data_IF_425819593030
#
_entry.id   IF_425819593030
#
_cell.length_a   1.000
_cell.length_b   1.000
_cell.length_c   1.000
_cell.angle_alpha   90.00
_cell.angle_beta   90.00
_cell.angle_gamma   90.00
#
_symmetry.space_group_name_H-M   'P 1'
#
loop_
_entity.id
_entity.type
_entity.pdbx_description
1 polymer ?
#
# COMPACT_ATOMS: atom_id res chain seq x y z
N UNK A 1 6.19 22.76 -5.18
CA UNK A 1 6.44 22.42 -6.68
C UNK A 1 5.11 21.48 -7.42
N UNK A 2 4.52 21.78 -8.51
CA UNK A 2 3.77 20.40 -8.98
C UNK A 2 4.74 19.75 -10.19
N UNK A 3 4.74 18.98 -10.55
CA UNK A 3 4.61 17.50 -11.35
C UNK A 3 3.40 16.88 -11.84
N UNK A 4 3.00 16.74 -13.03
CA UNK A 4 2.10 16.44 -13.11
C UNK A 4 0.64 17.28 -12.51
N UNK A 5 0.15 16.40 -12.36
CA UNK A 5 -1.32 16.72 -11.20
C UNK A 5 -0.79 16.69 -9.80
N UNK A 6 0.11 16.35 -9.49
CA UNK A 6 0.33 16.17 -8.25
C UNK A 6 1.26 17.49 -7.39
N UNK A 7 0.74 18.12 -6.26
CA UNK A 7 1.36 18.50 -5.80
C UNK A 7 2.49 18.36 -4.97
N UNK A 8 3.96 18.97 -4.44
CA UNK A 8 5.01 18.84 -3.84
C UNK A 8 5.35 19.60 -2.83
N UNK A 9 5.34 19.71 -1.31
CA UNK A 9 5.38 21.02 -0.64
C UNK A 9 6.74 20.45 0.28
N UNK A 10 7.72 21.30 0.65
CA UNK A 10 8.78 21.22 1.33
C UNK A 10 8.12 19.77 2.82
N UNK A 11 9.06 19.39 3.00
CA UNK A 11 8.32 18.03 3.72
C UNK A 11 7.68 17.23 3.50
N UNK A 12 6.96 17.46 2.23
CA UNK A 12 6.43 15.65 2.12
C UNK A 12 7.14 14.77 2.00
N UNK A 13 7.19 13.29 1.82
CA UNK A 13 7.71 11.92 1.97
C UNK A 13 7.62 12.04 0.77
N UNK A 14 8.48 11.57 -0.40
CA UNK A 14 8.61 10.95 -1.55
C UNK A 14 9.37 10.10 -1.85
N UNK A 15 8.47 8.57 -2.18
CA UNK A 15 8.72 7.31 -2.26
C UNK A 15 8.73 6.95 -4.01
N UNK A 16 9.56 5.95 -3.88
CA UNK A 16 9.57 5.86 -5.46
C UNK A 16 10.28 4.05 -5.88
N UNK A 17 9.74 3.28 -6.56
CA UNK A 17 10.35 1.88 -6.86
C UNK A 17 10.30 2.04 -8.30
N UNK A 18 9.80 0.47 -8.45
CA UNK A 18 9.93 0.25 -10.66
C UNK A 18 8.61 0.48 -10.88
N UNK A 19 7.76 0.52 -9.67
CA UNK A 19 6.44 0.68 -10.54
C UNK A 19 5.89 2.53 -10.22
N UNK A 20 6.40 2.98 -9.45
CA UNK A 20 6.55 5.03 -10.01
C UNK A 20 7.02 5.37 -8.73
N UNK A 21 6.73 6.45 -8.69
CA UNK A 21 6.39 7.17 -7.43
C UNK A 21 5.01 8.08 -6.95
N UNK A 22 5.57 7.73 -5.22
CA UNK A 22 4.13 8.27 -4.73
C UNK A 22 4.71 10.02 -3.77
N UNK A 23 3.91 10.60 -3.63
CA UNK A 23 4.42 11.80 -2.51
C UNK A 23 3.03 11.55 -1.40
N UNK A 24 3.14 11.74 -0.19
CA UNK A 24 2.72 11.85 1.15
C UNK A 24 2.88 12.75 1.84
N UNK A 25 1.57 13.62 1.54
CA UNK A 25 1.71 15.18 2.61
C UNK A 25 2.74 14.39 4.32
N UNK A 26 2.92 15.63 4.67
CA UNK A 26 3.98 15.48 5.60
C UNK A 26 2.60 15.31 6.84
N UNK A 27 1.44 15.77 6.96
CA UNK A 27 0.51 16.02 7.75
C UNK A 27 -0.42 14.57 8.01
N UNK A 28 -0.37 13.77 7.04
CA UNK A 28 -0.71 12.71 6.64
C UNK A 28 0.31 11.33 6.73
N UNK A 29 1.84 11.85 7.10
CA UNK A 29 2.89 10.26 7.34
C UNK A 29 2.32 9.49 8.04
N UNK A 30 2.28 9.59 9.28
CA UNK A 30 1.70 8.87 10.08
C UNK A 30 0.97 7.81 9.96
N UNK A 31 -0.32 8.33 9.40
CA UNK A 31 -2.09 7.33 9.07
C UNK A 31 -1.40 6.66 7.88
N UNK A 32 -0.84 7.07 6.68
CA UNK A 32 -0.51 6.45 5.86
C UNK A 32 0.27 5.63 6.04
N UNK A 33 1.38 5.24 6.89
CA UNK A 33 2.49 4.33 7.25
C UNK A 33 1.82 3.43 8.34
N UNK A 34 0.64 3.77 9.32
CA UNK A 34 0.07 2.64 9.98
C UNK A 34 -0.85 1.68 9.30
N UNK A 35 -1.48 2.54 7.44
CA UNK A 35 -2.65 1.46 7.12
C UNK A 35 -1.40 1.27 5.92
N UNK A 36 -0.47 1.37 5.63
CA UNK A 36 0.35 0.67 4.84
C UNK A 36 1.05 -0.30 5.70
N UNK A 37 1.43 -0.46 6.79
CA UNK A 37 2.04 -1.52 7.83
C UNK A 37 0.81 -2.50 7.61
N UNK A 38 -0.61 -2.03 8.03
CA UNK A 38 -1.77 -3.32 8.20
C UNK A 38 -1.82 -3.53 6.64
N UNK A 39 -1.98 -2.91 5.75
CA UNK A 39 -1.58 -3.70 4.38
C UNK A 39 -0.72 -4.68 4.13
N UNK A 40 0.49 -4.45 4.79
CA UNK A 40 1.32 -5.30 4.64
C UNK A 40 1.26 -6.86 5.10
N UNK A 41 0.83 -6.43 6.51
CA UNK A 41 0.29 -7.48 7.34
C UNK A 41 -0.27 -8.89 6.80
N UNK A 42 -1.71 -7.58 6.34
CA UNK A 42 -2.63 -8.80 5.52
C UNK A 42 -1.98 -9.78 4.50
N UNK A 43 -1.97 -8.88 3.47
CA UNK A 43 -0.48 -9.61 2.36
C UNK A 43 0.26 -10.77 2.87
N UNK A 44 1.25 -10.66 4.00
CA UNK A 44 1.49 -11.93 3.62
C UNK A 44 0.58 -13.33 4.56
N UNK A 45 -0.51 -12.69 5.29
CA UNK A 45 -1.48 -13.96 5.53
C UNK A 45 -2.27 -14.58 4.02
N UNK A 46 -2.53 -13.63 3.20
CA UNK A 46 -2.94 -13.81 1.94
C UNK A 46 -1.79 -14.70 0.96
N UNK A 47 -0.44 -14.03 1.22
CA UNK A 47 0.38 -15.11 0.18
C UNK A 47 0.27 -16.89 0.72
N UNK A 48 0.16 -16.53 1.65
CA UNK A 48 0.32 -18.20 2.74
C UNK A 48 -1.14 -18.95 2.20
N UNK A 49 -2.44 -18.29 1.90
CA UNK A 49 -3.29 -19.11 1.26
C UNK A 49 -2.94 -19.33 -0.09
N UNK A 50 -2.42 -18.42 -0.91
CA UNK A 50 -1.92 -19.04 -2.01
C UNK A 50 -0.81 -19.79 -2.14
N UNK A 51 -0.17 -19.81 -1.13
CA UNK A 51 1.05 -20.92 -0.80
C UNK A 51 0.20 -22.77 -0.73
N UNK A 52 -0.43 -22.24 -0.11
CA UNK A 52 -1.38 -23.50 0.59
C UNK A 52 -2.11 -24.03 -0.98
N UNK A 53 -2.47 -23.45 -1.65
CA UNK A 53 -3.01 -23.98 -3.50
C UNK A 53 -4.55 -23.77 -2.33
N UNK A 54 -5.00 -22.43 -2.32
CA UNK A 54 -7.05 -22.21 -2.00
C UNK A 54 -6.40 -21.51 -3.71
N UNK A 55 -8.15 -21.70 -3.86
CA UNK A 55 -8.21 -21.07 -5.16
C UNK A 55 -8.70 -19.21 -4.48
N UNK A 56 -8.80 -18.45 -6.13
CA UNK A 56 -8.35 -16.94 -5.93
C UNK A 56 -10.50 -16.53 -4.95
N UNK A 57 -11.26 -17.49 -5.29
CA UNK A 57 -12.49 -17.23 -5.13
C UNK A 57 -12.46 -17.48 -3.14
N UNK A 58 -12.17 -18.48 -3.02
CA UNK A 58 -11.93 -18.89 -1.35
C UNK A 58 -11.49 -17.89 -1.00
N UNK A 59 -10.20 -17.37 -1.17
CA UNK A 59 -9.26 -16.27 -0.74
C UNK A 59 -10.13 -14.97 -0.59
N UNK A 60 -10.57 -14.20 -1.41
CA UNK A 60 -11.67 -13.09 -1.69
C UNK A 60 -12.80 -13.62 -0.54
N UNK A 61 -13.50 -14.64 -0.24
CA UNK A 61 -14.49 -15.02 0.79
C UNK A 61 -13.73 -14.46 1.97
N UNK A 62 -12.50 -15.08 1.99
CA UNK A 62 -12.40 -15.02 3.28
C UNK A 62 -11.37 -13.69 3.87
N UNK A 63 -11.83 -12.98 3.40
CA UNK A 63 -11.39 -11.39 2.91
C UNK A 63 -9.74 -10.99 2.49
N UNK A 64 -9.62 -11.80 1.73
CA UNK A 64 -8.46 -11.18 1.11
C UNK A 64 -8.18 -10.19 0.04
N UNK A 65 -8.90 -9.12 0.67
CA UNK A 65 -8.48 -7.81 -0.27
C UNK A 65 -8.60 -6.55 0.37
N UNK A 66 -7.61 -5.49 -0.20
CA UNK A 66 -6.88 -4.49 1.38
C UNK A 66 -7.57 -3.79 2.00
#
# INVERSE_FOLDING_TARGET
MKIGSCWIRPGDIVIGDIDGVIVVPRRLAVAVLERAEEILRNEKTIFGWVADGESVQAIAEKGGYF
#
